data_IF_809253109512
#
_entry.id   IF_809253109512
#
_cell.length_a   1.000
_cell.length_b   1.000
_cell.length_c   1.000
_cell.angle_alpha   90.00
_cell.angle_beta   90.00
_cell.angle_gamma   90.00
#
_symmetry.space_group_name_H-M   'P 1'
#
loop_
_entity.id
_entity.type
_entity.pdbx_description
1 polymer ?
#
# COMPACT_ATOMS: atom_id res chain seq x y z
N UNK A 1 -16.02 15.08 2.82
CA UNK A 1 -15.54 14.45 3.76
C UNK A 1 -14.25 14.75 3.97
N UNK A 2 -13.65 14.73 5.32
CA UNK A 2 -12.00 15.20 5.30
C UNK A 2 -11.91 13.53 5.18
N UNK A 3 -10.77 13.21 4.21
CA UNK A 3 -9.91 11.70 4.33
C UNK A 3 -8.96 12.16 5.66
N UNK A 4 -9.51 11.17 6.85
CA UNK A 4 -8.75 11.05 8.02
C UNK A 4 -7.64 10.43 7.87
N UNK A 5 -7.23 10.32 6.80
CA UNK A 5 -5.30 9.67 6.24
C UNK A 5 -4.47 10.66 7.27
N UNK A 6 -3.96 9.98 8.17
CA UNK A 6 -2.69 9.97 9.20
C UNK A 6 -1.55 9.42 8.12
N UNK A 7 -1.22 9.83 7.37
CA UNK A 7 -0.06 9.09 6.30
C UNK A 7 0.89 8.00 7.28
N UNK A 8 0.89 8.18 8.85
CA UNK A 8 1.46 7.66 9.42
C UNK A 8 0.76 6.21 10.39
N UNK A 9 -0.62 5.87 9.76
CA UNK A 9 -1.65 4.86 10.21
C UNK A 9 -0.96 3.92 9.36
N UNK A 10 -0.73 2.72 10.05
CA UNK A 10 -0.33 1.77 9.82
C UNK A 10 -0.30 0.21 10.11
N UNK A 11 -1.51 -0.04 9.45
CA UNK A 11 -2.00 -1.34 10.09
C UNK A 11 -1.05 -2.38 9.75
N UNK A 12 -0.54 -2.70 8.77
CA UNK A 12 1.01 -3.88 8.73
C UNK A 12 2.11 -2.98 8.09
N UNK A 13 3.59 -3.34 8.36
CA UNK A 13 4.74 -3.35 7.70
C UNK A 13 5.13 -4.78 7.22
N UNK A 14 5.72 -4.20 6.19
CA UNK A 14 6.32 -5.52 5.68
C UNK A 14 8.03 -4.49 5.09
N UNK A 15 8.81 -5.70 5.17
CA UNK A 15 10.04 -5.12 4.27
C UNK A 15 10.13 -6.15 3.05
N UNK A 16 10.54 -5.57 2.12
CA UNK A 16 10.57 -6.20 0.72
C UNK A 16 11.53 -5.79 0.13
N UNK A 17 12.68 -6.51 -0.53
CA UNK A 17 13.78 -6.05 -1.44
C UNK A 17 14.51 -4.88 -0.69
N UNK A 18 14.87 -4.83 0.64
CA UNK A 18 15.10 -3.42 1.41
C UNK A 18 13.95 -2.18 1.44
N UNK A 19 13.04 -2.29 0.65
CA UNK A 19 11.87 -1.34 0.99
C UNK A 19 10.73 -1.88 2.46
N UNK A 20 10.76 -0.58 3.00
CA UNK A 20 9.65 -0.69 4.13
C UNK A 20 8.21 -0.39 3.57
N UNK A 21 7.58 -0.98 3.31
CA UNK A 21 5.80 -1.17 2.89
C UNK A 21 5.42 -1.09 3.43
N UNK A 22 4.38 0.25 4.37
CA UNK A 22 3.14 0.46 5.14
C UNK A 22 1.88 -0.01 4.36
N UNK A 23 1.23 -0.66 4.81
CA UNK A 23 -0.23 -1.10 4.08
C UNK A 23 -1.36 -0.42 5.56
N UNK A 24 -2.72 -0.11 4.79
CA UNK A 24 -3.63 0.10 5.14
C UNK A 24 -4.91 -0.20 4.75
N UNK A 25 -5.61 -0.51 4.49
CA UNK A 25 -7.42 -1.07 4.28
C UNK A 25 -8.27 0.08 4.77
N UNK A 26 -8.64 0.91 3.44
CA UNK A 26 -9.21 2.16 3.59
C UNK A 26 -10.65 1.33 4.07
N UNK A 27 -10.84 2.34 5.01
CA UNK A 27 -12.21 1.80 5.44
C UNK A 27 -11.63 0.93 6.94
N UNK A 28 -10.96 0.74 7.10
CA UNK A 28 -9.82 -0.28 8.32
C UNK A 28 -10.20 -1.84 7.80
N UNK A 29 -9.14 -2.40 8.21
CA UNK A 29 -9.33 -4.00 8.36
C UNK A 29 -8.76 -5.18 9.24
N UNK A 30 -9.36 -6.14 9.25
CA UNK A 30 -8.14 -7.03 10.31
C UNK A 30 -6.75 -7.77 9.28
N UNK A 31 -5.99 -8.07 9.95
CA UNK A 31 -4.85 -8.14 9.31
C UNK A 31 -4.64 -9.90 9.06
N UNK A 32 -4.47 -9.87 8.03
CA UNK A 32 -4.68 -11.68 7.68
C UNK A 32 -6.13 -12.41 7.03
N UNK A 33 -6.93 -10.87 6.91
CA UNK A 33 -8.21 -11.08 6.02
C UNK A 33 -7.97 -10.57 4.95
N UNK A 34 -8.72 -11.06 3.71
CA UNK A 34 -9.17 -10.81 2.81
C UNK A 34 -10.04 -9.62 2.39
N UNK A 35 -9.38 -8.36 1.86
CA UNK A 35 -10.37 -7.63 1.05
C UNK A 35 -9.97 -7.12 0.29
N UNK A 36 -11.19 -6.18 -1.05
CA UNK A 36 -11.52 -5.78 -2.11
C UNK A 36 -11.67 -3.97 -1.54
N UNK A 37 -10.86 -3.30 -3.13
CA UNK A 37 -11.25 -2.20 -2.84
C UNK A 37 -10.06 -1.43 -2.40
N UNK A 38 -9.83 -0.06 -2.12
CA UNK A 38 -9.03 0.93 -2.20
C UNK A 38 -8.04 0.72 -0.89
N UNK A 39 -6.51 0.71 -0.77
CA UNK A 39 -5.99 0.44 -0.13
C UNK A 39 -5.11 1.85 0.21
N UNK A 40 -4.87 2.06 0.99
CA UNK A 40 -3.15 3.03 1.32
C UNK A 40 -1.84 2.40 1.72
N UNK A 41 -0.88 3.27 0.95
CA UNK A 41 0.36 2.80 0.99
C UNK A 41 1.45 3.32 0.97
N UNK A 42 2.53 3.20 1.63
CA UNK A 42 3.64 4.35 1.98
C UNK A 42 4.49 2.84 1.98
N UNK A 43 5.97 3.76 0.97
CA UNK A 43 7.16 3.02 0.94
C UNK A 43 8.48 4.22 0.84
N UNK A 44 9.12 3.26 1.60
CA UNK A 44 10.81 3.90 2.07
C UNK A 44 11.55 2.97 1.61
N UNK A 45 12.96 4.05 0.89
CA UNK A 45 13.99 3.30 0.67
C UNK A 45 15.29 4.09 1.54
N UNK A 46 15.82 3.15 2.17
CA UNK A 46 16.98 4.28 3.23
C UNK A 46 16.20 5.07 4.06
N UNK A 47 15.77 5.01 4.36
CA UNK A 47 14.93 5.96 4.86
C UNK A 47 13.95 6.82 4.76
N UNK A 48 14.06 7.20 3.35
CA UNK A 48 13.00 8.23 2.94
C UNK A 48 11.83 7.48 1.81
N UNK A 49 10.81 8.18 2.09
CA UNK A 49 9.38 7.71 1.53
C UNK A 49 9.77 8.39 -0.70
N UNK A 50 9.14 7.06 -1.05
CA UNK A 50 9.72 7.10 -2.39
C UNK A 50 8.33 6.81 -3.17
N UNK A 51 7.76 6.45 -2.24
CA UNK A 51 5.62 6.41 -2.80
C UNK A 51 5.02 6.58 -1.77
N UNK A 52 3.72 7.16 -2.10
CA UNK A 52 2.60 6.88 -0.84
C UNK A 52 1.06 7.42 -1.63
N UNK A 53 0.19 6.39 -1.60
CA UNK A 53 -1.17 6.96 -1.93
C UNK A 53 -2.07 6.12 -1.22
N UNK A 54 -3.48 6.72 -0.91
CA UNK A 54 -4.75 5.70 -0.99
C UNK A 54 -5.47 5.35 -2.07
N UNK A 55 -4.89 5.21 -3.26
CA UNK A 55 -5.66 5.13 -5.15
C UNK A 55 -5.07 4.11 -5.08
N UNK A 56 -4.51 2.54 -3.85
CA UNK A 56 -4.15 1.25 -4.67
C UNK A 56 -5.41 0.60 -4.82
N UNK A 57 -6.07 0.73 -5.72
CA UNK A 57 -7.48 -0.21 -5.86
C UNK A 57 -7.20 -1.74 -6.39
N UNK A 58 -8.00 -2.79 -5.72
CA UNK A 58 -7.82 -4.19 -5.87
C UNK A 58 -9.11 -4.68 -6.14
N UNK A 59 -9.32 -5.27 -7.44
CA UNK A 59 -10.51 -5.47 -7.90
C UNK A 59 -10.97 -6.84 -7.71
N UNK A 60 -9.81 -7.66 -7.05
CA UNK A 60 -10.40 -9.00 -6.11
C UNK A 60 -9.88 -8.87 -4.74
N UNK A 61 -10.49 -9.72 -3.79
CA UNK A 61 -10.00 -9.57 -2.42
C UNK A 61 -8.76 -10.15 -2.11
N UNK A 62 -7.77 -9.07 -1.18
CA UNK A 62 -6.24 -9.72 -0.91
C UNK A 62 -6.27 -9.35 0.40
N UNK A 63 -4.76 -9.77 0.81
CA UNK A 63 -4.28 -9.80 2.33
C UNK A 63 -3.68 -8.15 2.24
N UNK A 64 -3.50 -7.86 3.47
CA UNK A 64 -2.50 -6.25 3.47
C UNK A 64 -0.83 -7.18 2.64
N UNK A 65 -0.36 -8.51 2.91
CA UNK A 65 1.09 -9.16 2.65
C UNK A 65 1.26 -8.65 0.96
N UNK A 66 -0.41 -9.22 0.27
CA UNK A 66 -0.49 -9.54 -1.11
C UNK A 66 -0.73 -8.01 -2.03
N UNK A 67 -1.28 -7.19 -1.17
CA UNK A 67 -1.19 -5.72 -1.64
C UNK A 67 0.12 -4.82 -1.20
N UNK A 68 0.48 -5.25 0.09
CA UNK A 68 2.08 -4.55 0.17
C UNK A 68 3.57 -4.98 -1.01
N UNK A 69 3.17 -6.29 -1.34
CA UNK A 69 4.10 -6.39 -2.81
C UNK A 69 3.74 -5.97 -3.99
N UNK A 70 2.41 -5.89 -4.44
CA UNK A 70 1.64 -4.84 -5.36
C UNK A 70 1.81 -3.61 -5.16
N UNK A 71 2.05 -2.81 -4.34
CA UNK A 71 2.64 -1.46 -4.03
C UNK A 71 3.53 -1.06 -4.20
N UNK A 72 4.92 -1.97 -4.21
CA UNK A 72 6.05 -2.15 -4.71
C UNK A 72 5.99 -2.35 -5.61
N UNK A 73 5.73 -3.32 -6.44
CA UNK A 73 5.53 -3.57 -8.09
C UNK A 73 5.39 -2.41 -8.80
N UNK A 74 4.51 -1.25 -8.55
CA UNK A 74 3.50 -0.67 -8.88
C UNK A 74 4.40 0.74 -9.08
N UNK A 75 4.99 0.93 -7.55
CA UNK A 75 5.75 2.13 -7.52
C UNK A 75 7.42 2.11 -8.02
N UNK A 76 7.59 0.74 -8.16
CA UNK A 76 9.06 0.76 -8.93
C UNK A 76 8.69 0.26 -10.68
N UNK A 77 7.75 0.22 -11.30
CA UNK A 77 7.25 0.16 -12.61
C UNK A 77 7.36 1.35 -12.97
N UNK A 78 8.20 1.53 -14.11
CA UNK A 78 8.84 2.46 -14.93
C UNK A 78 7.32 3.80 -15.47
N UNK A 79 7.49 4.67 -15.22
CA UNK A 79 6.34 5.45 -15.68
C UNK A 79 5.88 5.68 -16.89
N UNK A 80 6.29 4.59 -17.90
CA UNK A 80 6.09 4.73 -19.08
C UNK A 80 4.66 3.39 -19.03
N UNK A 81 4.18 2.47 -18.72
CA UNK A 81 3.76 1.38 -18.66
C UNK A 81 1.61 1.79 -18.22
N UNK A 82 1.38 3.20 -18.08
CA UNK A 82 0.36 3.53 -18.21
C UNK A 82 -0.03 3.46 -19.27
N UNK A 83 -1.07 3.03 -19.83
CA UNK A 83 -2.03 2.95 -21.30
C UNK A 83 -3.06 2.67 -20.73
#
# INVERSE_FOLDING_TARGET
MASTFDPALTESTHLIDAHLVHIYKVGGGTIGRRYQGNWAYRIHQNGRVIASGEDLYTGAPKTHHEVAALALEFSLAPAGARR
#
